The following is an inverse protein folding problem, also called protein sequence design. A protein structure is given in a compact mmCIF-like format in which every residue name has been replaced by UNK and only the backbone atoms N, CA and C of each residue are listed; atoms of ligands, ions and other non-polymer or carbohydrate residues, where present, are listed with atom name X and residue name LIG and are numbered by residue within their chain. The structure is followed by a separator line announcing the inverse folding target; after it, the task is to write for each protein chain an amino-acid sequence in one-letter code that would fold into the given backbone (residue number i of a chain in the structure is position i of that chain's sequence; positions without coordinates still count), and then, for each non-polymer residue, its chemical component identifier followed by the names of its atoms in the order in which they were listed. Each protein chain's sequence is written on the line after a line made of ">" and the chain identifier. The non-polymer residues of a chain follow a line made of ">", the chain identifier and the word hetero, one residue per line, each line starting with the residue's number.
data_IF_760258715474
#
_entry.id   IF_760258715474
#
_cell.length_a   1.000
_cell.length_b   1.000
_cell.length_c   1.000
_cell.angle_alpha   90.00
_cell.angle_beta   90.00
_cell.angle_gamma   90.00
#
_symmetry.space_group_name_H-M   'P 1'
#
loop_
_entity.id
_entity.type
_entity.pdbx_description
1 polymer ?
#
# COMPACT_ATOMS: atom_id res chain seq x y z
N UNK A 1 2.77 -15.70 1.09
CA UNK A 1 2.32 -14.55 0.17
C UNK A 1 2.82 -13.46 1.82
N UNK A 2 3.28 -12.17 1.34
CA UNK A 2 3.31 -11.03 2.15
C UNK A 2 1.94 -9.78 2.61
N UNK A 3 1.83 -9.44 3.67
CA UNK A 3 0.84 -8.82 4.22
C UNK A 3 1.52 -7.91 5.25
N UNK A 4 1.30 -6.98 4.26
CA UNK A 4 1.32 -5.21 4.82
C UNK A 4 0.19 -4.33 5.47
N UNK A 5 0.24 -3.57 6.98
CA UNK A 5 -0.61 -2.47 6.58
C UNK A 5 0.07 -1.06 6.08
N UNK A 6 -0.81 -0.30 5.37
CA UNK A 6 -0.67 1.18 4.91
C UNK A 6 -1.07 1.89 5.56
N UNK A 7 -0.64 3.06 5.34
CA UNK A 7 -1.00 4.32 6.15
C UNK A 7 -0.26 5.60 4.40
N UNK A 8 -1.59 5.58 3.92
CA UNK A 8 -1.45 6.22 2.45
C UNK A 8 -1.51 7.48 2.91
N UNK A 9 -1.33 8.90 2.93
CA UNK A 9 -1.73 10.00 2.74
C UNK A 9 -2.63 10.62 1.52
N UNK A 10 -3.36 11.44 1.10
CA UNK A 10 -4.41 11.75 0.02
C UNK A 10 -3.77 12.19 -0.73
N UNK A 11 -2.19 12.42 -1.11
CA UNK A 11 -1.51 12.67 -1.97
C UNK A 11 -0.80 11.41 -2.32
N UNK A 12 -0.80 10.65 -1.49
CA UNK A 12 -0.12 9.52 -2.44
C UNK A 12 -1.42 8.57 -3.13
N UNK A 13 -1.91 9.08 -3.95
CA UNK A 13 -3.51 8.51 -4.53
C UNK A 13 -2.64 7.57 -5.61
N UNK A 14 -1.48 8.30 -6.27
CA UNK A 14 -0.43 7.46 -7.19
C UNK A 14 -0.10 5.75 -6.72
N UNK A 15 -0.40 5.32 -5.25
CA UNK A 15 0.55 4.14 -5.22
C UNK A 15 -0.64 3.23 -4.46
N UNK A 16 -2.04 3.70 -3.91
CA UNK A 16 -2.96 3.44 -3.72
C UNK A 16 -3.99 3.35 -5.41
N UNK A 17 -3.60 3.72 -6.06
CA UNK A 17 -3.95 2.94 -7.83
C UNK A 17 -3.50 2.06 -8.57
N UNK A 18 -2.30 1.80 -7.87
CA UNK A 18 -0.96 0.84 -8.09
C UNK A 18 -1.54 -0.81 -7.23
N UNK A 19 -1.89 -0.18 -6.18
CA UNK A 19 -2.26 -1.62 -5.40
C UNK A 19 -3.88 -2.24 -5.70
N UNK A 20 -4.56 -1.22 -6.48
CA UNK A 20 -5.79 -1.66 -6.80
C UNK A 20 -5.29 -2.32 -8.46
N UNK A 21 -4.64 -2.09 -9.15
CA UNK A 21 -4.03 -2.61 -10.32
C UNK A 21 -3.67 -3.96 -10.26
N UNK A 22 -2.81 -4.15 -8.94
CA UNK A 22 -1.96 -5.47 -8.90
C UNK A 22 -3.27 -6.18 -7.91
N UNK A 23 -4.32 -5.94 -7.51
CA UNK A 23 -5.15 -6.67 -7.04
C UNK A 23 -4.85 -7.21 -5.45
N UNK A 24 -3.95 -6.15 -5.37
CA UNK A 24 -3.34 -6.72 -3.76
C UNK A 24 -4.00 -5.79 -2.57
N UNK A 25 -4.99 -4.92 -2.72
CA UNK A 25 -5.99 -4.87 -1.68
C UNK A 25 -6.76 -5.79 -1.20
N UNK A 26 -6.68 -6.00 0.20
CA UNK A 26 -7.37 -7.11 0.93
C UNK A 26 -8.67 -6.18 1.62
N UNK A 27 -7.69 -5.11 2.29
CA UNK A 27 -9.28 -3.82 3.37
C UNK A 27 -8.87 -2.72 2.84
N UNK A 28 -9.60 -1.68 3.10
CA UNK A 28 -9.11 -0.35 3.24
C UNK A 28 -10.32 0.28 3.77
N UNK A 29 -9.87 1.46 4.44
CA UNK A 29 -10.62 2.02 5.60
C UNK A 29 -10.20 3.47 5.41
N UNK A 30 -10.81 4.32 5.78
CA UNK A 30 -10.39 6.04 5.91
C UNK A 30 -10.00 5.98 7.33
N UNK A 31 -9.11 6.88 8.08
CA UNK A 31 -8.31 7.22 9.01
C UNK A 31 -9.14 8.57 9.08
N UNK A 32 -9.41 9.22 10.30
CA UNK A 32 -10.15 10.24 11.19
C UNK A 32 -9.32 11.38 10.40
N UNK A 33 -7.80 11.66 10.22
CA UNK A 33 -6.84 12.58 9.62
C UNK A 33 -6.93 12.81 8.37
N UNK A 34 -8.03 12.08 7.70
CA UNK A 34 -8.51 12.20 6.38
C UNK A 34 -7.14 11.21 5.30
N UNK A 35 -6.49 10.51 6.05
CA UNK A 35 -5.24 9.81 5.29
C UNK A 35 -6.07 8.07 5.26
N UNK A 36 -5.67 7.76 4.23
CA UNK A 36 -6.26 5.96 4.19
C UNK A 36 -5.39 4.89 4.39
N UNK A 37 -5.94 4.02 4.93
CA UNK A 37 -5.47 2.78 5.65
C UNK A 37 -5.90 2.00 4.86
N UNK A 38 -4.99 1.18 4.34
CA UNK A 38 -4.93 -0.61 3.50
C UNK A 38 -4.54 -1.29 4.23
N UNK A 39 -4.40 -2.61 3.86
CA UNK A 39 -3.95 -3.87 4.10
C UNK A 39 -4.18 -4.70 2.98
N UNK A 40 -2.68 -4.62 2.48
CA UNK A 40 -2.50 -5.39 0.87
C UNK A 40 -1.81 -6.24 1.08
N UNK A 41 -1.91 -7.55 0.14
CA UNK A 41 -1.55 -9.28 0.36
C UNK A 41 -1.05 -9.39 -0.41
N UNK A 42 -0.29 -9.81 -1.11
CA UNK A 42 0.58 -10.01 -2.41
C UNK A 42 1.48 -11.17 -2.40
N UNK A 43 2.54 -11.89 -3.22
CA UNK A 43 3.38 -12.98 -3.47
C UNK A 43 4.63 -11.67 -2.89
N UNK A 44 5.56 -12.17 -2.31
CA UNK A 44 7.06 -11.55 -1.62
C UNK A 44 7.87 -11.22 -2.31
N UNK A 45 7.62 -11.63 -4.08
CA UNK A 45 8.37 -11.32 -4.54
C UNK A 45 7.98 -10.05 -5.45
N UNK A 46 6.85 -10.12 -5.32
CA UNK A 46 6.06 -8.79 -6.54
C UNK A 46 6.61 -7.63 -4.77
N UNK A 47 5.72 -7.87 -3.63
CA UNK A 47 6.17 -6.75 -2.85
C UNK A 47 7.87 -6.54 -2.94
N UNK A 48 8.37 -7.15 -3.00
CA UNK A 48 10.30 -6.78 -3.30
C UNK A 48 10.13 -5.92 -3.86
N UNK A 49 9.65 -6.24 -5.09
CA UNK A 49 9.96 -5.74 -6.82
C UNK A 49 9.45 -4.30 -6.50
N UNK A 50 8.25 -3.93 -5.83
CA UNK A 50 7.78 -2.62 -5.62
C UNK A 50 8.60 -1.76 -4.52
N UNK A 51 9.01 -2.50 -3.34
CA UNK A 51 9.88 -1.63 -2.86
C UNK A 51 11.46 -1.22 -3.55
N UNK A 52 11.42 -1.95 -4.48
CA UNK A 52 12.61 -1.31 -5.41
C UNK A 52 12.01 0.09 -6.17
N UNK A 53 10.48 -0.64 -6.55
CA UNK A 53 10.21 0.86 -8.02
C UNK A 53 9.74 2.04 -7.19
N UNK A 54 9.39 1.80 -5.58
CA UNK A 54 8.84 2.93 -5.02
C UNK A 54 10.06 3.05 -3.79
N UNK A 55 10.65 3.71 -3.50
CA UNK A 55 11.60 3.49 -2.04
C UNK A 55 10.57 4.35 -0.83
N UNK A 56 10.09 4.84 -0.93
CA UNK A 56 8.92 6.11 -0.87
C UNK A 56 7.95 4.90 0.11
N UNK A 57 7.49 3.81 -0.28
CA UNK A 57 6.46 2.77 -0.25
C UNK A 57 6.60 2.25 1.21
N UNK A 58 8.23 2.00 2.18
CA UNK A 58 8.67 1.89 3.11
C UNK A 58 7.77 3.16 4.50
N UNK A 59 8.26 3.90 4.01
CA UNK A 59 7.80 5.16 5.22
C UNK A 59 6.55 4.81 5.39
N UNK A 60 5.42 4.19 4.56
CA UNK A 60 3.75 4.32 4.32
C UNK A 60 3.34 3.11 5.36
N UNK A 61 4.45 2.05 5.61
CA UNK A 61 3.75 0.55 6.16
C UNK A 61 3.97 0.84 7.75
N UNK A 62 2.75 0.71 8.51
CA UNK A 62 2.15 0.46 9.76
C UNK A 62 3.00 -0.69 10.49
#
# INVERSE_FOLDING_TARGET
>A
MAQHTLRLPPKEGRLRSRFYQLQAIEKEWMEDDGSVSLQVRMPIVDWRRLCKQEPTLVDYVV
#
